data_IF_126932735135
#
_entry.id   IF_126932735135
#
_cell.length_a   1.000
_cell.length_b   1.000
_cell.length_c   1.000
_cell.angle_alpha   90.00
_cell.angle_beta   90.00
_cell.angle_gamma   90.00
#
_symmetry.space_group_name_H-M   'P 1'
#
loop_
_entity.id
_entity.type
_entity.pdbx_description
1 polymer ?
#
# COMPACT_ATOMS: atom_id res chain seq x y z
N UNK A 1 9.46 -13.52 19.05
CA UNK A 1 9.91 -11.89 18.72
C UNK A 1 8.72 -11.24 18.37
N UNK A 2 8.37 -10.68 18.75
CA UNK A 2 6.95 -9.82 18.90
C UNK A 2 7.27 -8.36 18.07
N UNK A 3 7.39 -8.58 17.03
CA UNK A 3 7.30 -7.21 16.23
C UNK A 3 6.57 -6.23 16.89
N UNK A 4 7.21 -5.03 17.42
CA UNK A 4 6.69 -3.93 17.89
C UNK A 4 6.53 -2.84 16.58
N UNK A 5 4.83 -2.83 17.01
CA UNK A 5 4.58 -1.73 15.88
C UNK A 5 4.43 -0.26 16.40
N UNK A 6 5.79 0.27 15.95
CA UNK A 6 6.02 1.38 16.02
C UNK A 6 4.67 2.06 15.40
N UNK A 7 4.53 3.35 16.14
CA UNK A 7 3.88 4.42 16.36
C UNK A 7 4.44 5.54 16.10
N UNK A 8 4.37 6.08 14.57
CA UNK A 8 5.40 7.08 14.35
C UNK A 8 4.38 8.17 13.85
N UNK A 9 4.63 9.45 15.37
CA UNK A 9 3.70 10.97 14.55
C UNK A 9 4.49 11.02 13.39
N UNK A 10 3.31 12.14 12.60
CA UNK A 10 3.35 12.97 11.79
C UNK A 10 3.10 14.27 12.09
N UNK A 11 4.20 15.12 12.01
CA UNK A 11 4.32 16.42 12.18
C UNK A 11 4.87 16.85 10.51
N UNK A 12 4.03 17.83 10.04
CA UNK A 12 4.17 18.42 8.63
C UNK A 12 5.40 18.52 8.13
N UNK A 13 5.14 17.97 6.52
CA UNK A 13 6.30 18.17 6.03
C UNK A 13 7.11 16.64 5.05
N UNK A 14 7.22 15.82 6.41
CA UNK A 14 8.08 14.46 6.65
C UNK A 14 7.96 13.29 7.25
N UNK A 15 7.00 12.02 6.94
CA UNK A 15 7.20 10.86 7.76
C UNK A 15 8.42 10.27 7.37
N UNK A 16 9.18 9.65 8.08
CA UNK A 16 10.44 9.69 8.05
C UNK A 16 10.34 7.69 8.17
N UNK A 17 10.75 6.81 7.02
CA UNK A 17 11.49 5.74 7.22
C UNK A 17 10.80 4.47 8.17
N UNK A 18 10.26 4.00 7.54
CA UNK A 18 9.60 2.28 8.15
C UNK A 18 11.45 1.91 7.98
N UNK A 19 11.82 0.67 8.87
CA UNK A 19 13.16 0.22 8.47
C UNK A 19 12.87 -0.44 7.24
N UNK A 20 12.84 -0.28 6.49
CA UNK A 20 13.25 -0.04 5.46
C UNK A 20 13.61 1.18 4.61
N UNK A 21 13.81 1.85 4.54
CA UNK A 21 14.56 2.92 4.26
C UNK A 21 13.58 3.82 3.46
N UNK A 22 12.46 3.55 3.09
CA UNK A 22 11.15 4.19 1.93
C UNK A 22 11.02 5.52 2.89
N UNK A 23 10.78 6.86 2.38
CA UNK A 23 10.14 7.88 2.77
C UNK A 23 8.87 7.78 2.17
N UNK A 24 7.41 7.74 3.37
CA UNK A 24 6.48 8.10 2.77
C UNK A 24 6.03 9.77 2.94
N UNK A 25 4.90 9.97 1.88
CA UNK A 25 4.50 11.33 2.10
C UNK A 25 3.22 10.94 2.07
N UNK A 26 2.37 12.32 2.78
CA UNK A 26 1.35 11.92 2.96
C UNK A 26 0.03 12.22 1.35
N UNK A 27 -1.02 11.97 1.37
CA UNK A 27 -1.73 12.35 0.11
C UNK A 27 -3.46 12.64 0.25
N UNK A 28 -4.08 13.09 -0.75
CA UNK A 28 -4.86 13.53 -0.01
C UNK A 28 -6.23 12.40 -0.73
N UNK A 29 -7.59 12.34 -0.34
CA UNK A 29 -8.62 11.45 -0.65
C UNK A 29 -8.44 11.15 -1.99
N UNK A 30 -9.01 9.71 -2.68
CA UNK A 30 -8.75 9.09 -3.85
C UNK A 30 -7.37 9.80 -4.70
N UNK A 31 -6.44 10.03 -4.05
CA UNK A 31 -5.19 10.09 -4.75
C UNK A 31 -4.79 9.02 -5.43
N UNK A 32 -4.21 8.85 -6.23
CA UNK A 32 -3.82 7.06 -6.63
C UNK A 32 -2.42 7.59 -7.69
N UNK A 33 -1.80 6.08 -7.66
CA UNK A 33 -0.60 6.13 -8.62
C UNK A 33 -0.16 4.35 -8.43
N UNK A 34 1.28 4.64 -9.11
CA UNK A 34 1.68 3.43 -9.71
C UNK A 34 3.29 3.07 -8.86
N UNK A 35 3.46 2.34 -8.24
CA UNK A 35 4.69 1.89 -7.39
C UNK A 35 5.34 2.48 -6.54
N UNK A 36 6.25 2.80 -5.76
CA UNK A 36 6.53 2.95 -4.60
C UNK A 36 6.28 4.46 -3.73
N UNK A 37 5.96 5.05 -2.83
CA UNK A 37 6.46 4.05 -1.88
C UNK A 37 5.40 3.29 -1.27
N UNK A 38 3.97 3.35 -2.23
CA UNK A 38 2.72 2.85 -1.59
C UNK A 38 2.37 1.27 -2.15
N UNK A 39 2.92 0.76 -3.41
CA UNK A 39 2.91 -0.39 -4.04
C UNK A 39 4.65 -0.80 -4.68
N UNK A 40 4.36 -1.89 -4.85
CA UNK A 40 5.91 -2.96 -5.22
C UNK A 40 6.08 -2.13 -7.01
N UNK A 41 7.70 -2.22 -7.31
CA UNK A 41 7.86 -2.07 -8.27
C UNK A 41 8.53 -3.56 -9.10
N UNK A 42 8.99 -3.70 -10.21
CA UNK A 42 10.05 -4.49 -10.58
C UNK A 42 9.53 -5.75 -10.62
N UNK A 43 8.10 -5.93 -10.00
CA UNK A 43 7.49 -7.43 -9.80
C UNK A 43 6.07 -7.41 -10.23
N UNK A 44 5.98 -8.53 -10.62
CA UNK A 44 6.49 -10.01 -11.00
C UNK A 44 7.28 -9.93 -11.99
N UNK A 45 7.69 -9.26 -13.01
CA UNK A 45 8.39 -8.55 -14.19
C UNK A 45 9.71 -7.45 -13.78
N UNK A 46 10.38 -7.64 -14.27
CA UNK A 46 11.59 -6.10 -14.34
C UNK A 46 10.50 -5.00 -15.11
N UNK A 47 10.10 -3.94 -14.52
CA UNK A 47 9.36 -2.55 -15.22
C UNK A 47 7.95 -2.66 -14.60
N UNK A 48 7.47 -3.89 -14.15
CA UNK A 48 6.07 -3.95 -13.72
C UNK A 48 5.85 -2.87 -12.10
N UNK A 49 5.05 -2.21 -12.16
CA UNK A 49 4.46 -1.41 -12.05
C UNK A 49 2.54 -2.01 -11.28
N UNK A 50 2.79 -2.25 -9.71
CA UNK A 50 1.40 -2.07 -9.18
C UNK A 50 0.85 -0.34 -9.16
N UNK A 51 -0.57 -0.30 -8.99
CA UNK A 51 -0.92 0.58 -8.53
C UNK A 51 -1.41 0.78 -7.30
N UNK A 52 -1.74 1.99 -6.97
CA UNK A 52 -2.16 2.16 -5.75
C UNK A 52 -3.29 3.41 -5.66
N UNK A 53 -4.46 3.22 -4.58
CA UNK A 53 -5.20 4.60 -4.62
C UNK A 53 -5.52 4.28 -3.30
N UNK A 54 -5.36 5.78 -2.51
CA UNK A 54 -5.95 6.01 -1.51
C UNK A 54 -7.92 6.13 -1.59
N UNK A 55 -8.81 5.93 -0.30
CA UNK A 55 -9.40 5.67 0.00
C UNK A 55 -10.14 7.32 0.32
N UNK A 56 -11.32 7.32 1.07
CA UNK A 56 -11.95 8.43 1.44
C UNK A 56 -11.68 8.35 3.18
N UNK A 57 -11.53 7.36 3.92
CA UNK A 57 -12.16 7.00 5.11
C UNK A 57 -10.40 7.46 5.49
N UNK A 58 -9.70 8.21 6.37
CA UNK A 58 -9.00 8.39 7.54
C UNK A 58 -8.87 7.94 9.19
N UNK A 59 -7.87 7.35 9.88
CA UNK A 59 -8.02 6.89 10.78
C UNK A 59 -7.49 8.36 11.62
N UNK A 60 -7.88 8.31 13.18
CA UNK A 60 -7.33 9.59 14.20
C UNK A 60 -5.91 9.57 13.94
N UNK A 61 -5.05 8.35 13.27
CA UNK A 61 -3.35 8.68 13.46
C UNK A 61 -3.08 8.72 11.67
N UNK A 62 -4.10 10.02 11.34
CA UNK A 62 -3.71 10.35 9.97
C UNK A 62 -2.78 9.19 8.86
N UNK A 63 -3.86 8.48 8.97
CA UNK A 63 -3.42 7.36 7.75
C UNK A 63 -4.94 6.88 7.21
N UNK A 64 -5.24 6.17 5.69
CA UNK A 64 -5.96 6.48 5.37
C UNK A 64 -6.65 4.83 5.70
N UNK A 65 -7.71 4.31 5.99
CA UNK A 65 -7.94 3.21 6.32
C UNK A 65 -8.49 2.50 4.94
N UNK A 66 -9.26 2.97 3.80
CA UNK A 66 -9.73 2.64 2.96
C UNK A 66 -8.27 2.88 2.10
N UNK A 67 -7.78 1.53 1.80
CA UNK A 67 -6.66 1.65 0.29
C UNK A 67 -6.86 0.35 -0.54
N UNK A 68 -6.16 0.57 -1.68
CA UNK A 68 -6.38 -0.52 -2.84
C UNK A 68 -4.78 -0.61 -3.51
N UNK A 69 -5.21 -1.87 -3.90
CA UNK A 69 -3.56 -2.22 -4.79
C UNK A 69 -3.88 -2.23 -5.91
N UNK A 70 -3.63 -2.14 -6.58
CA UNK A 70 -3.89 -2.54 -8.21
C UNK A 70 -2.87 -3.56 -9.19
N UNK A 71 -3.45 -4.45 -9.87
CA UNK A 71 -2.67 -5.59 -10.77
C UNK A 71 -1.33 -4.51 -11.58
N UNK A 72 -0.13 -5.19 -11.63
CA UNK A 72 0.39 -4.12 -13.02
C UNK A 72 0.40 -4.66 -14.06
N UNK A 73 0.19 -3.52 -15.15
CA UNK A 73 -0.27 -3.60 -16.64
C UNK A 73 -0.44 -4.88 -17.37
N UNK A 74 0.70 -5.64 -17.24
CA UNK A 74 1.58 -6.62 -17.41
C UNK A 74 0.34 -7.90 -17.41
N UNK A 75 -0.44 -7.86 -15.60
CA UNK A 75 -1.02 -8.57 -15.61
C UNK A 75 -2.77 -8.30 -15.67
N UNK A 76 -3.10 -7.34 -15.56
CA UNK A 76 -4.20 -6.74 -15.71
C UNK A 76 -5.30 -7.92 -16.91
N UNK A 77 -4.53 -8.62 -17.90
CA UNK A 77 -5.48 -9.48 -19.00
C UNK A 77 -5.96 -11.01 -18.62
N UNK A 78 -5.34 -11.06 -16.65
CA UNK A 78 -4.99 -12.02 -16.08
C UNK A 78 -6.56 -12.20 -15.82
N UNK A 79 -6.93 -11.70 -14.99
CA UNK A 79 -8.11 -11.33 -14.12
C UNK A 79 -9.37 -11.60 -14.72
N UNK A 80 -10.23 -12.16 -14.85
CA UNK A 80 -11.18 -12.43 -15.82
C UNK A 80 -12.62 -11.69 -15.02
N UNK A 81 -12.10 -10.38 -15.78
CA UNK A 81 -13.96 -9.34 -15.42
C UNK A 81 -14.21 -8.64 -14.52
N UNK A 82 -13.51 -9.50 -13.17
CA UNK A 82 -13.40 -8.78 -11.79
C UNK A 82 -12.77 -8.48 -11.04
N UNK A 83 -12.39 -6.75 -11.33
CA UNK A 83 -11.59 -5.64 -10.23
C UNK A 83 -10.22 -6.00 -10.13
N UNK A 84 -9.27 -5.26 -10.71
CA UNK A 84 -7.60 -5.14 -10.86
C UNK A 84 -7.00 -4.87 -9.07
N UNK A 85 -8.04 -4.74 -8.49
CA UNK A 85 -7.91 -4.47 -6.95
C UNK A 85 -7.90 -5.05 -6.17
N UNK A 86 -7.28 -5.00 -5.05
CA UNK A 86 -7.42 -5.50 -3.89
C UNK A 86 -7.43 -4.46 -2.73
N UNK A 87 -8.31 -4.54 -1.85
CA UNK A 87 -8.98 -4.64 -0.60
C UNK A 87 -8.31 -4.40 0.88
N UNK A 88 -7.18 -5.38 0.91
CA UNK A 88 -6.99 -5.81 2.05
C UNK A 88 -5.67 -6.29 2.07
N UNK A 89 -4.34 -6.79 2.68
CA UNK A 89 -3.86 -7.54 2.55
C UNK A 89 -3.58 -8.70 2.48
N UNK A 90 -4.73 -9.06 2.85
CA UNK A 90 -5.15 -10.61 3.27
C UNK A 90 -5.56 -11.00 1.59
N UNK A 91 -6.42 -10.58 1.04
CA UNK A 91 -6.34 -10.45 -0.85
C UNK A 91 -5.68 -10.89 -1.48
N UNK A 92 -4.49 -9.45 -0.81
CA UNK A 92 -3.17 -10.09 -1.84
C UNK A 92 -2.53 -10.93 -1.37
N UNK A 93 -2.10 -11.22 -0.22
CA UNK A 93 -2.00 -12.53 0.03
C UNK A 93 -2.15 -13.51 -0.41
N UNK A 94 -3.53 -13.86 -0.72
CA UNK A 94 -4.43 -15.25 -1.13
C UNK A 94 -4.15 -15.20 -2.59
N UNK A 95 -4.12 -14.03 -3.24
CA UNK A 95 -4.04 -13.79 -4.84
C UNK A 95 -2.55 -14.05 -4.94
N UNK A 96 -1.45 -13.93 -4.85
CA UNK A 96 0.32 -14.22 -4.54
C UNK A 96 0.17 -15.38 -4.43
N UNK A 97 -0.21 -16.82 -3.48
CA UNK A 97 0.11 -17.53 -3.03
C UNK A 97 -0.77 -18.61 -3.78
N UNK A 98 -2.13 -18.30 -4.32
CA UNK A 98 -2.33 -19.19 -5.47
C UNK A 98 -1.57 -19.06 -7.04
N UNK A 99 -0.88 -17.44 -7.44
CA UNK A 99 -0.64 -17.58 -8.74
C UNK A 99 0.81 -18.12 -8.51
N UNK A 100 1.62 -17.97 -7.28
CA UNK A 100 3.19 -17.33 -6.72
C UNK A 100 2.88 -18.36 -6.07
N UNK A 101 2.84 -19.94 -5.91
CA UNK A 101 3.55 -20.39 -4.18
C UNK A 101 4.72 -20.13 -3.74
N UNK A 102 5.56 -20.44 -4.66
CA UNK A 102 6.99 -19.83 -4.17
C UNK A 102 7.42 -18.52 -3.63
N UNK A 103 6.43 -17.60 -3.79
CA UNK A 103 6.55 -16.31 -3.31
C UNK A 103 7.17 -16.13 -1.76
N UNK A 104 8.13 -15.52 -1.98
CA UNK A 104 8.08 -14.79 -0.28
C UNK A 104 7.50 -13.78 -0.14
N UNK A 105 6.49 -14.10 0.88
CA UNK A 105 5.02 -13.03 0.74
C UNK A 105 5.34 -11.97 1.68
N UNK A 106 6.76 -12.35 2.63
CA UNK A 106 7.10 -11.13 3.59
C UNK A 106 7.93 -10.14 2.64
N UNK A 107 8.75 -10.68 2.03
CA UNK A 107 9.52 -10.43 1.49
C UNK A 107 8.78 -9.25 0.84
N UNK A 108 7.81 -9.67 -0.09
CA UNK A 108 6.86 -8.84 -1.05
C UNK A 108 6.22 -7.68 -0.77
N UNK A 109 5.80 -8.00 1.00
CA UNK A 109 5.18 -6.87 1.84
C UNK A 109 6.15 -5.62 2.24
N UNK A 110 7.52 -6.24 2.55
CA UNK A 110 8.61 -5.08 3.13
C UNK A 110 9.03 -4.11 1.65
N UNK A 111 8.78 -4.73 0.67
CA UNK A 111 9.09 -3.59 -0.87
C UNK A 111 8.67 -2.47 -0.92
N UNK A 112 7.43 -2.55 -0.30
CA UNK A 112 6.99 -1.04 -0.22
C UNK A 112 5.44 -0.79 1.30
N UNK A 113 4.84 0.19 1.18
CA UNK A 113 4.05 0.40 2.23
C UNK A 113 3.00 0.17 1.85
N UNK A 114 2.32 -0.59 2.75
CA UNK A 114 0.60 -1.22 2.63
C UNK A 114 -0.15 -0.09 3.53
N UNK A 115 0.86 1.25 4.34
CA UNK A 115 0.47 1.81 5.53
C UNK A 115 0.50 3.51 4.19
N UNK A 116 -0.29 4.45 4.10
CA UNK A 116 -1.02 5.54 2.94
C UNK A 116 -1.04 6.67 4.17
N UNK A 117 -0.25 7.80 4.72
CA UNK A 117 -0.41 8.87 5.41
C UNK A 117 -1.55 9.61 4.19
N UNK A 118 -2.34 10.09 5.32
CA UNK A 118 -3.25 11.41 4.89
C UNK A 118 -2.63 12.50 5.19
N UNK A 119 -3.08 13.36 4.39
CA UNK A 119 -2.53 14.96 4.57
C UNK A 119 -4.17 15.43 4.97
N UNK A 120 -5.07 14.95 5.45
CA UNK A 120 -6.37 15.26 6.11
C UNK A 120 -5.93 15.65 7.21
N UNK A 121 -6.36 16.62 8.28
CA UNK A 121 -5.97 16.94 9.65
C UNK A 121 -7.55 15.55 10.31
N UNK A 122 -7.07 15.08 11.20
CA UNK A 122 -7.88 14.32 11.95
C UNK A 122 -9.25 15.52 12.37
N UNK A 123 -10.17 15.07 11.72
CA UNK A 123 -11.06 16.59 12.18
C UNK A 123 -11.86 16.07 13.99
N UNK A 124 -11.32 17.09 14.30
CA UNK A 124 -11.91 17.17 15.61
C UNK A 124 -13.61 17.53 15.70
N UNK A 125 -14.02 16.70 15.89
CA UNK A 125 -15.21 16.49 16.24
C UNK A 125 -15.29 16.52 17.50
N UNK A 126 -15.42 17.64 18.03
CA UNK A 126 -16.18 17.91 19.75
C UNK A 126 -17.40 17.67 19.58
#
# INVERSE_FOLDING_TARGET
>A
MSATEEVVACNGNTCRINGTGIQLYPVSPNDFGEGLPYAPVDWPNAGDKWGWRAGKRATSLGTFKDRYLYLPKSLQGQKDGKNNAFRSKVSVKQYLQSQYPSLDINQFFASFSWMIPSNESPSSKG
#
